data_IF_054278309222
#
_entry.id   IF_054278309222
#
_cell.length_a   1.000
_cell.length_b   1.000
_cell.length_c   1.000
_cell.angle_alpha   90.00
_cell.angle_beta   90.00
_cell.angle_gamma   90.00
#
_symmetry.space_group_name_H-M   'P 1'
#
loop_
_entity.id
_entity.type
_entity.pdbx_description
1 polymer ?
#
# COMPACT_ATOMS: atom_id res chain seq x y z
N UNK A 1 21.63 -23.47 -32.43
CA UNK A 1 22.83 -22.81 -31.38
C UNK A 1 22.27 -22.11 -30.72
N UNK A 2 21.72 -22.01 -29.82
CA UNK A 2 20.53 -21.12 -29.39
C UNK A 2 21.66 -20.75 -27.65
N UNK A 3 22.18 -19.66 -27.63
CA UNK A 3 23.25 -19.02 -26.25
C UNK A 3 22.20 -18.62 -25.27
N UNK A 4 21.97 -20.00 -24.07
CA UNK A 4 21.44 -18.99 -23.32
C UNK A 4 22.29 -18.51 -22.06
N UNK A 5 22.63 -16.71 -22.22
CA UNK A 5 23.03 -15.68 -21.71
C UNK A 5 22.21 -16.10 -19.90
N UNK A 6 22.64 -16.45 -19.08
CA UNK A 6 22.39 -16.67 -17.63
C UNK A 6 23.27 -15.23 -16.82
N UNK A 7 21.96 -14.76 -16.45
CA UNK A 7 22.02 -13.68 -15.63
C UNK A 7 22.41 -13.59 -14.10
N UNK A 8 23.83 -13.60 -14.25
CA UNK A 8 24.25 -14.25 -13.09
C UNK A 8 23.95 -12.97 -11.55
N UNK A 9 22.98 -12.61 -10.94
CA UNK A 9 22.71 -11.93 -9.98
C UNK A 9 24.03 -11.99 -8.93
N UNK A 10 24.91 -11.43 -8.85
CA UNK A 10 26.38 -11.35 -8.23
C UNK A 10 25.79 -10.24 -6.51
N UNK A 11 24.96 -11.30 -5.87
CA UNK A 11 24.97 -10.56 -4.10
C UNK A 11 26.42 -10.69 -3.79
N UNK A 12 26.72 -8.96 -3.60
CA UNK A 12 28.74 -9.24 -2.62
C UNK A 12 27.63 -9.17 -1.24
N UNK A 13 28.21 -9.83 -0.20
CA UNK A 13 27.81 -10.16 0.78
C UNK A 13 29.28 -9.17 1.60
N UNK A 14 28.60 -8.15 1.90
CA UNK A 14 30.27 -7.59 3.24
C UNK A 14 29.67 -7.74 4.18
N UNK A 15 30.74 -9.21 4.82
CA UNK A 15 30.23 -8.68 6.19
C UNK A 15 31.19 -7.95 7.20
N UNK A 16 30.67 -6.53 8.01
CA UNK A 16 31.63 -5.97 8.76
C UNK A 16 31.74 -6.49 10.29
N UNK A 17 33.44 -6.31 11.04
CA UNK A 17 33.61 -7.41 12.25
C UNK A 17 32.30 -7.03 12.68
N UNK A 18 32.13 -7.82 13.84
CA UNK A 18 31.35 -7.65 15.13
C UNK A 18 31.38 -6.38 15.85
N UNK A 19 30.87 -5.40 16.26
CA UNK A 19 30.68 -4.33 16.74
C UNK A 19 29.53 -3.37 16.42
N UNK A 20 29.00 -3.26 14.83
CA UNK A 20 27.44 -2.95 15.08
C UNK A 20 27.15 -3.66 14.16
N UNK A 21 25.66 -4.02 14.92
CA UNK A 21 24.35 -5.00 14.93
C UNK A 21 23.50 -4.50 13.08
N UNK A 22 24.11 -4.04 12.85
CA UNK A 22 23.36 -3.93 11.12
C UNK A 22 24.69 -4.13 9.77
N UNK A 23 24.19 -5.23 9.48
CA UNK A 23 24.89 -5.55 8.13
C UNK A 23 23.80 -4.79 7.02
N UNK A 24 23.99 -3.36 6.23
CA UNK A 24 23.85 -2.50 5.16
C UNK A 24 24.06 -3.42 3.95
N UNK A 25 22.55 -3.65 3.47
CA UNK A 25 22.93 -4.21 2.05
C UNK A 25 22.26 -2.63 1.18
N UNK A 26 23.00 -3.53 -0.51
CA UNK A 26 22.73 -2.28 -1.18
C UNK A 26 22.65 -3.03 -2.28
N UNK A 27 21.81 -2.87 -2.96
CA UNK A 27 21.34 -3.44 -4.48
C UNK A 27 21.62 -2.12 -5.81
N UNK A 28 22.50 -2.79 -6.62
CA UNK A 28 22.22 -2.12 -7.66
C UNK A 28 21.46 -2.03 -8.72
N UNK A 29 20.88 -0.67 -8.77
CA UNK A 29 19.92 -0.56 -9.90
C UNK A 29 20.56 -0.44 -10.82
N UNK A 30 20.43 -1.24 -12.58
CA UNK A 30 20.40 -0.98 -13.69
C UNK A 30 19.86 0.31 -14.51
N UNK A 31 18.82 0.46 -13.37
CA UNK A 31 18.16 1.80 -14.19
C UNK A 31 18.27 2.93 -14.26
N UNK A 32 19.42 3.07 -13.48
CA UNK A 32 20.16 4.52 -13.00
C UNK A 32 21.50 4.47 -13.55
N UNK A 33 21.95 3.23 -14.15
CA UNK A 33 23.33 3.19 -15.02
C UNK A 33 23.32 4.48 -15.38
N UNK A 34 24.47 4.73 -15.57
CA UNK A 34 25.06 5.92 -16.60
C UNK A 34 24.21 6.98 -16.59
N UNK A 35 23.94 7.16 -15.15
CA UNK A 35 22.97 8.56 -15.47
C UNK A 35 23.84 9.48 -14.05
N UNK A 36 23.39 10.84 -14.41
CA UNK A 36 23.51 12.07 -13.48
C UNK A 36 22.41 12.67 -12.74
N UNK A 37 22.10 12.15 -11.44
CA UNK A 37 21.28 13.12 -10.13
C UNK A 37 21.56 14.70 -10.34
N UNK A 38 20.22 15.48 -10.73
CA UNK A 38 20.53 16.55 -10.03
C UNK A 38 20.22 17.20 -8.59
N UNK A 39 20.00 15.95 -7.80
CA UNK A 39 19.52 16.35 -6.48
C UNK A 39 20.66 15.29 -5.83
N UNK A 40 21.83 15.80 -5.62
CA UNK A 40 23.73 15.25 -4.97
C UNK A 40 23.43 16.03 -3.96
N UNK A 41 23.11 14.99 -2.65
CA UNK A 41 23.25 15.75 -1.06
C UNK A 41 25.13 16.25 -1.04
N UNK A 42 25.72 15.39 -1.46
CA UNK A 42 27.35 15.14 -1.44
C UNK A 42 28.16 14.72 -2.65
N UNK A 43 28.89 15.48 -3.58
CA UNK A 43 29.81 14.57 -4.45
C UNK A 43 31.41 14.59 -3.85
N UNK A 44 31.83 13.45 -3.30
CA UNK A 44 32.60 13.36 -3.49
C UNK A 44 34.36 12.23 -3.67
N UNK A 45 35.14 12.73 -3.88
CA UNK A 45 36.15 11.98 -3.77
C UNK A 45 36.31 10.41 -2.90
N UNK A 46 36.38 8.92 -3.54
CA UNK A 46 36.62 8.06 -2.41
C UNK A 46 37.39 6.95 -3.48
N UNK A 47 37.95 6.58 -2.24
CA UNK A 47 39.42 5.51 -2.68
C UNK A 47 38.29 4.20 -3.34
N UNK A 48 37.15 3.94 -2.84
CA UNK A 48 36.37 2.44 -3.56
C UNK A 48 35.33 2.60 -2.98
N UNK A 49 34.63 1.41 -4.10
CA UNK A 49 33.18 0.93 -3.84
C UNK A 49 32.58 1.20 -2.51
N UNK A 50 33.50 0.56 -1.54
CA UNK A 50 33.26 0.21 0.06
C UNK A 50 33.32 1.39 1.00
N UNK A 51 33.89 2.11 0.54
CA UNK A 51 34.31 4.07 1.31
C UNK A 51 33.20 4.68 0.82
N UNK A 52 32.82 4.70 -0.65
CA UNK A 52 31.04 5.23 -1.10
C UNK A 52 29.59 4.49 -0.26
N UNK A 53 29.78 3.45 -0.07
CA UNK A 53 28.91 2.92 0.55
C UNK A 53 28.83 3.10 2.38
N UNK A 54 29.50 3.16 2.96
CA UNK A 54 30.15 3.61 4.39
C UNK A 54 29.62 5.09 4.57
N UNK A 55 29.93 6.01 3.50
CA UNK A 55 29.39 6.78 4.28
C UNK A 55 28.00 7.10 3.27
N UNK A 56 27.47 6.52 3.05
CA UNK A 56 26.05 6.26 2.68
C UNK A 56 25.36 6.19 3.93
N UNK A 57 25.19 7.63 4.99
CA UNK A 57 24.55 7.05 6.41
C UNK A 57 22.99 7.76 6.73
N UNK A 58 22.29 7.79 7.72
CA UNK A 58 21.02 8.71 7.73
C UNK A 58 20.74 8.73 6.71
N UNK A 59 20.80 10.08 6.71
CA UNK A 59 19.51 9.99 4.97
C UNK A 59 19.66 9.93 3.89
N UNK A 60 20.46 8.73 3.89
CA UNK A 60 20.88 8.49 2.42
C UNK A 60 20.69 7.66 2.40
N UNK A 61 19.95 7.45 1.16
CA UNK A 61 19.03 6.04 0.54
C UNK A 61 19.50 5.41 -0.48
N UNK A 62 20.52 6.52 -1.13
CA UNK A 62 21.15 5.83 -2.35
C UNK A 62 22.82 6.79 -2.61
N UNK A 63 23.17 6.33 -3.36
CA UNK A 63 24.92 6.11 -3.37
C UNK A 63 25.04 6.19 -5.01
N UNK A 64 25.56 7.14 -5.80
CA UNK A 64 26.04 6.69 -6.87
C UNK A 64 27.82 6.20 -6.58
N UNK A 65 28.40 5.73 -8.12
CA UNK A 65 30.18 4.98 -7.57
C UNK A 65 30.34 5.20 -8.82
N UNK A 66 31.42 6.14 -9.26
CA UNK A 66 32.06 5.74 -10.48
C UNK A 66 33.80 5.56 -10.46
N UNK A 67 33.55 4.05 -10.91
CA UNK A 67 34.83 3.76 -10.89
C UNK A 67 36.43 4.39 -11.63
N UNK A 68 36.10 4.63 -12.48
CA UNK A 68 36.83 5.36 -13.71
C UNK A 68 37.33 6.82 -12.68
N UNK A 69 36.66 7.33 -12.33
CA UNK A 69 36.48 8.82 -11.88
C UNK A 69 36.84 9.03 -9.98
N UNK A 70 36.92 7.10 -9.47
CA UNK A 70 36.91 7.44 -7.89
C UNK A 70 35.88 8.68 -7.52
N UNK A 71 34.39 8.35 -7.93
CA UNK A 71 33.89 9.62 -7.45
C UNK A 71 32.55 8.66 -6.89
N UNK A 72 32.36 9.45 -5.86
CA UNK A 72 30.69 8.84 -4.55
C UNK A 72 30.17 10.12 -4.97
N UNK A 73 28.68 9.87 -5.01
CA UNK A 73 27.47 10.65 -4.85
C UNK A 73 26.63 10.07 -3.95
N UNK A 74 26.17 11.02 -2.91
CA UNK A 74 25.36 11.04 -2.10
C UNK A 74 23.83 11.07 -2.47
N UNK A 75 22.47 10.45 -1.72
CA UNK A 75 21.43 11.09 -2.63
C UNK A 75 20.51 10.74 -1.22
N UNK A 76 19.41 11.70 -0.83
CA UNK A 76 18.41 11.13 0.23
C UNK A 76 17.52 9.45 -1.14
N UNK A 77 16.82 10.64 -2.24
CA UNK A 77 16.35 9.76 -3.16
C UNK A 77 16.68 9.95 -4.52
N UNK A 78 16.07 9.25 -5.55
CA UNK A 78 16.80 9.43 -6.92
C UNK A 78 15.72 8.99 -7.51
N UNK A 79 15.12 10.52 -8.09
CA UNK A 79 13.49 10.39 -9.30
C UNK A 79 14.94 10.03 -10.90
N UNK A 80 14.07 8.96 -11.70
CA UNK A 80 14.34 9.11 -13.20
C UNK A 80 14.31 10.44 -13.83
N UNK A 81 13.53 11.37 -13.41
CA UNK A 81 13.24 12.40 -14.27
C UNK A 81 13.74 13.28 -13.73
N UNK A 82 15.10 13.25 -12.39
CA UNK A 82 16.25 14.04 -12.36
C UNK A 82 16.94 13.86 -12.25
N UNK A 83 17.32 12.59 -13.68
CA UNK A 83 18.84 12.63 -13.83
C UNK A 83 18.93 12.68 -15.51
N UNK A 84 20.71 13.12 -15.70
CA UNK A 84 20.76 13.13 -17.48
C UNK A 84 21.70 12.39 -17.14
N UNK A 85 21.87 11.72 -18.39
CA UNK A 85 22.70 10.46 -19.16
C UNK A 85 24.41 10.97 -18.80
N UNK A 86 25.46 10.29 -17.78
CA UNK A 86 26.51 10.41 -17.48
C UNK A 86 27.22 8.89 -17.39
N UNK A 87 28.13 8.91 -18.50
CA UNK A 87 29.26 7.55 -18.49
C UNK A 87 29.60 7.24 -17.19
N UNK A 88 30.13 5.98 -16.94
CA UNK A 88 30.42 5.08 -15.94
C UNK A 88 29.49 5.58 -14.53
N UNK A 89 28.41 5.85 -14.15
CA UNK A 89 27.87 5.80 -13.15
C UNK A 89 27.14 4.77 -12.63
N UNK A 90 27.28 3.74 -11.48
CA UNK A 90 26.83 2.96 -11.11
C UNK A 90 25.89 3.37 -9.60
N UNK A 91 24.31 3.21 -9.80
CA UNK A 91 23.90 3.66 -8.63
C UNK A 91 23.28 2.26 -7.85
N UNK A 92 23.11 2.71 -6.62
CA UNK A 92 23.11 1.67 -5.56
C UNK A 92 22.41 1.83 -4.19
N UNK A 93 21.01 0.92 -3.92
CA UNK A 93 20.08 1.77 -3.55
C UNK A 93 20.10 1.22 -1.90
N UNK A 94 19.76 2.05 -1.05
CA UNK A 94 20.24 0.94 0.36
C UNK A 94 19.28 0.13 0.63
N UNK A 95 18.97 -0.98 0.50
CA UNK A 95 18.03 -2.03 1.02
C UNK A 95 17.27 -1.78 2.23
N UNK A 96 16.53 -0.42 2.54
CA UNK A 96 15.45 -0.33 3.12
C UNK A 96 14.80 -1.38 3.02
N UNK A 97 13.82 -2.08 4.06
CA UNK A 97 12.69 -2.68 3.64
C UNK A 97 11.59 -1.72 3.53
N UNK A 98 11.13 -1.89 2.22
CA UNK A 98 10.01 -0.88 1.59
C UNK A 98 9.21 -1.41 2.73
N UNK A 99 8.31 -0.29 3.16
CA UNK A 99 7.49 -0.20 4.33
C UNK A 99 6.11 -0.33 3.74
N UNK A 100 5.99 0.04 2.61
CA UNK A 100 4.74 0.30 1.54
C UNK A 100 5.07 0.45 0.41
N UNK A 101 3.94 0.38 -0.38
CA UNK A 101 4.12 0.79 -2.24
C UNK A 101 4.57 1.87 -2.36
N UNK A 102 4.63 2.75 -2.09
CA UNK A 102 5.34 4.28 -2.05
C UNK A 102 6.65 4.36 -2.04
N UNK A 103 7.23 3.22 -0.78
CA UNK A 103 8.70 2.83 -0.92
C UNK A 103 9.19 2.27 -2.20
N UNK A 104 8.39 1.04 -2.70
CA UNK A 104 8.82 0.69 -4.00
C UNK A 104 8.82 1.67 -5.08
N UNK A 105 8.02 2.50 -5.45
CA UNK A 105 7.68 3.58 -6.27
C UNK A 105 8.64 4.18 -5.91
N UNK A 106 9.44 4.89 -4.85
CA UNK A 106 10.44 5.43 -4.50
C UNK A 106 12.20 4.73 -5.22
N UNK A 107 11.96 3.25 -5.01
CA UNK A 107 12.94 2.62 -5.19
C UNK A 107 13.49 2.67 -6.81
N UNK A 108 11.73 2.84 -7.53
CA UNK A 108 12.19 2.62 -9.06
C UNK A 108 11.15 1.64 -9.82
N UNK A 109 11.01 0.94 -9.07
CA UNK A 109 9.58 0.03 -9.44
C UNK A 109 8.43 0.60 -10.06
N UNK A 110 7.84 0.27 -11.53
CA UNK A 110 6.98 0.86 -12.30
C UNK A 110 6.13 0.42 -12.24
N UNK A 111 6.05 -1.00 -11.66
CA UNK A 111 4.93 -2.13 -13.07
C UNK A 111 4.05 -2.49 -11.52
N UNK A 112 3.23 -2.67 -12.02
CA UNK A 112 2.11 -3.32 -10.83
C UNK A 112 2.20 -4.59 -10.33
N UNK A 113 1.79 -4.99 -9.51
CA UNK A 113 1.84 -6.56 -8.88
C UNK A 113 2.10 -6.62 -7.78
N UNK A 114 2.28 -7.48 -7.31
CA UNK A 114 2.84 -8.14 -5.55
C UNK A 114 4.02 -8.03 -5.14
N UNK A 115 3.83 -7.73 -4.27
CA UNK A 115 5.44 -7.31 -3.71
C UNK A 115 5.51 -7.61 -2.28
N UNK A 116 6.66 -8.10 -1.76
CA UNK A 116 6.96 -8.17 0.31
C UNK A 116 7.04 -6.74 0.36
N UNK A 117 6.03 -6.39 1.62
CA UNK A 117 6.61 -4.93 1.94
C UNK A 117 6.78 -5.66 3.43
N UNK A 118 7.61 -4.48 4.29
CA UNK A 118 7.83 -4.79 5.84
C UNK A 118 7.22 -3.58 6.56
N UNK A 119 5.69 -4.07 6.97
CA UNK A 119 5.19 -2.33 7.41
C UNK A 119 6.15 -2.33 9.35
N UNK A 120 6.06 -3.58 9.30
CA UNK A 120 6.84 -3.60 11.04
C UNK A 120 8.45 -3.43 11.22
N UNK A 121 8.73 -3.04 9.61
CA UNK A 121 10.03 -3.14 9.57
C UNK A 121 10.93 -4.06 10.41
N UNK A 122 10.59 -5.24 10.24
CA UNK A 122 10.94 -6.45 11.07
C UNK A 122 11.18 -7.28 9.75
N UNK A 123 12.71 -7.67 9.26
CA UNK A 123 13.27 -8.24 7.89
C UNK A 123 12.18 -9.60 7.34
N UNK A 124 12.22 -10.54 8.93
CA UNK A 124 11.46 -11.87 8.82
C UNK A 124 9.98 -12.10 8.86
N UNK A 125 9.29 -10.90 8.75
CA UNK A 125 8.00 -10.83 8.97
C UNK A 125 7.73 -9.53 7.70
N UNK A 126 7.55 -10.39 6.44
CA UNK A 126 6.98 -9.85 5.09
C UNK A 126 5.93 -10.00 5.17
N UNK A 127 5.30 -8.95 4.33
CA UNK A 127 3.71 -8.90 3.72
C UNK A 127 3.10 -8.70 2.46
N UNK A 128 2.60 -9.60 2.25
CA UNK A 128 2.13 -10.03 0.87
C UNK A 128 1.46 -8.74 0.44
N UNK A 129 1.83 -8.22 -0.93
CA UNK A 129 0.73 -6.90 -1.16
C UNK A 129 0.28 -6.58 -2.51
N UNK A 130 -0.55 -6.35 -3.15
CA UNK A 130 -0.97 -5.85 -4.28
C UNK A 130 -0.40 -4.40 -4.49
N UNK A 131 0.59 -4.02 -5.17
CA UNK A 131 1.19 -2.25 -5.33
C UNK A 131 0.56 -1.99 -6.95
N UNK A 132 -0.37 -0.86 -6.72
CA UNK A 132 -0.22 -0.31 -8.05
C UNK A 132 0.65 1.15 -8.26
N UNK A 133 1.12 0.99 -8.82
CA UNK A 133 2.48 1.57 -8.98
C UNK A 133 2.59 2.40 -10.22
N UNK A 134 0.68 2.46 -10.92
CA UNK A 134 0.62 3.21 -11.88
C UNK A 134 -0.68 4.37 -11.95
N UNK A 135 -1.89 4.06 -10.89
CA UNK A 135 -3.04 4.73 -10.85
C UNK A 135 -2.76 6.00 -10.16
N UNK A 136 -3.28 6.87 -10.74
CA UNK A 136 -2.52 8.52 -10.30
C UNK A 136 -1.14 8.81 -9.61
N UNK A 137 -0.04 8.37 -10.54
CA UNK A 137 1.24 8.50 -9.91
C UNK A 137 1.61 7.31 -9.70
N UNK A 138 0.85 6.15 -8.92
CA UNK A 138 1.43 4.69 -8.11
C UNK A 138 1.59 5.21 -6.93
N UNK A 139 2.08 4.03 -6.82
CA UNK A 139 2.43 4.36 -4.91
C UNK A 139 1.34 3.91 -4.05
N UNK A 140 0.71 2.93 -4.36
CA UNK A 140 -0.45 2.19 -3.64
C UNK A 140 -0.51 1.07 -3.44
N UNK A 141 -0.73 1.10 -2.10
CA UNK A 141 -1.05 -0.47 -1.47
C UNK A 141 -2.55 -0.98 -0.97
N UNK A 142 -2.78 -1.53 -1.85
CA UNK A 142 -3.90 -2.55 -2.09
C UNK A 142 -4.27 -3.12 -0.48
N UNK A 143 -5.29 -2.41 0.36
CA UNK A 143 -5.76 -2.98 1.55
C UNK A 143 -6.72 -4.03 1.54
N UNK A 144 -7.92 -3.85 0.35
CA UNK A 144 -8.74 -4.68 -0.11
C UNK A 144 -9.17 -4.97 -1.49
N UNK A 145 -9.05 -6.57 -2.10
CA UNK A 145 -9.45 -6.59 -3.59
C UNK A 145 -10.66 -7.53 -3.73
N UNK A 146 -11.42 -7.24 -4.30
CA UNK A 146 -12.90 -8.64 -4.87
C UNK A 146 -12.38 -8.83 -6.61
N UNK A 147 -12.49 -9.65 -7.07
CA UNK A 147 -12.76 -9.81 -8.48
C UNK A 147 -14.03 -10.87 -8.47
N UNK A 148 -13.90 -12.20 -8.24
CA UNK A 148 -15.01 -12.86 -8.69
C UNK A 148 -16.25 -13.62 -7.17
N UNK A 149 -16.13 -12.93 -6.00
CA UNK A 149 -16.25 -13.61 -4.59
C UNK A 149 -16.30 -14.95 -4.38
N UNK A 150 -14.65 -15.57 -4.82
CA UNK A 150 -14.60 -17.02 -4.48
C UNK A 150 -13.66 -17.13 -3.10
N UNK A 151 -13.13 -15.80 -2.19
CA UNK A 151 -13.20 -15.35 -0.92
C UNK A 151 -14.16 -14.82 -0.26
N UNK A 152 -14.61 -15.78 1.00
CA UNK A 152 -15.72 -15.42 1.28
C UNK A 152 -15.04 -14.36 2.68
N UNK A 153 -15.71 -12.93 2.76
CA UNK A 153 -15.48 -11.80 3.45
C UNK A 153 -17.08 -12.25 4.68
N UNK A 154 -17.38 -13.24 4.63
CA UNK A 154 -17.99 -13.46 6.01
C UNK A 154 -17.28 -14.18 7.07
N UNK A 155 -16.42 -13.34 8.10
CA UNK A 155 -15.69 -13.59 8.50
C UNK A 155 -15.08 -13.24 10.29
N UNK A 156 -14.53 -13.97 10.94
CA UNK A 156 -14.67 -13.18 12.50
C UNK A 156 -13.28 -12.77 12.89
N UNK A 157 -13.63 -11.58 14.01
CA UNK A 157 -12.65 -10.68 14.06
C UNK A 157 -11.53 -10.93 14.25
N UNK A 158 -10.47 -12.08 14.31
CA UNK A 158 -9.84 -12.86 14.07
C UNK A 158 -8.97 -12.99 12.88
N UNK A 159 -9.37 -13.09 11.97
CA UNK A 159 -9.29 -13.21 10.76
C UNK A 159 -8.90 -12.06 10.09
N UNK A 160 -10.29 -11.23 10.75
CA UNK A 160 -9.74 -9.49 10.07
C UNK A 160 -8.64 -8.74 10.58
N UNK A 161 -8.52 -9.10 11.27
CA UNK A 161 -7.34 -8.72 12.28
C UNK A 161 -6.08 -9.29 11.60
N UNK A 162 -5.62 -10.59 11.92
CA UNK A 162 -4.46 -10.98 10.82
C UNK A 162 -4.70 -10.81 9.11
N UNK A 163 -5.59 -10.63 8.66
CA UNK A 163 -6.01 -10.80 7.26
C UNK A 163 -6.33 -11.97 6.66
N UNK A 164 -6.37 -12.27 5.47
CA UNK A 164 -7.25 -13.44 4.47
C UNK A 164 -7.72 -13.41 2.85
N UNK A 165 -7.15 -14.20 2.32
CA UNK A 165 -7.59 -14.10 0.96
C UNK A 165 -5.93 -14.16 0.51
N UNK A 166 -5.65 -13.63 -0.75
CA UNK A 166 -3.97 -13.59 -1.91
C UNK A 166 -4.33 -12.22 -2.54
N UNK A 167 -3.56 -11.40 -2.25
CA UNK A 167 -3.37 -10.14 -3.24
C UNK A 167 -3.01 -10.75 -4.81
N UNK A 168 -2.62 -11.89 -5.18
CA UNK A 168 -2.99 -12.17 -6.47
C UNK A 168 -4.37 -12.16 -7.33
N UNK A 169 -5.85 -12.39 -6.07
CA UNK A 169 -6.98 -12.46 -6.13
C UNK A 169 -7.64 -11.94 -5.34
N UNK A 170 -8.28 -11.99 -4.50
CA UNK A 170 -8.52 -11.54 -3.19
C UNK A 170 -8.55 -11.21 -1.99
N UNK A 171 -8.51 -10.22 -1.51
CA UNK A 171 -7.86 -9.79 -0.19
C UNK A 171 -8.31 -9.22 0.63
N UNK A 172 -8.44 -9.25 1.95
CA UNK A 172 -8.00 -7.97 3.44
C UNK A 172 -6.83 -8.58 3.68
N UNK A 173 -6.15 -7.46 3.84
CA UNK A 173 -4.68 -7.69 4.41
C UNK A 173 -4.52 -7.95 6.09
N UNK A 174 -5.39 -7.59 6.72
CA UNK A 174 -5.59 -7.39 7.73
C UNK A 174 -5.12 -5.71 8.28
N UNK A 175 -6.37 -5.70 9.37
CA UNK A 175 -6.35 -4.40 10.34
C UNK A 175 -5.13 -4.67 11.13
N UNK A 176 -4.52 -5.61 12.05
CA UNK A 176 -2.99 -4.63 12.57
C UNK A 176 -2.25 -4.30 11.09
N UNK A 177 -2.36 -4.77 9.79
CA UNK A 177 -1.60 -4.36 8.60
C UNK A 177 -2.01 -2.89 8.40
N UNK A 178 -3.02 -2.50 8.23
CA UNK A 178 -3.83 -1.50 8.19
C UNK A 178 -3.72 -0.49 9.24
N UNK A 179 -3.49 -0.59 10.23
CA UNK A 179 -3.13 0.56 11.77
C UNK A 179 -1.53 0.81 11.10
N UNK A 180 -0.74 -0.35 11.27
CA UNK A 180 0.56 0.03 11.00
C UNK A 180 1.24 0.89 9.80
N UNK A 181 0.54 0.57 8.73
CA UNK A 181 1.03 1.40 7.36
C UNK A 181 0.45 2.77 7.70
N UNK A 182 -0.49 3.67 8.61
CA UNK A 182 -1.74 4.33 8.45
C UNK A 182 -1.02 5.04 10.18
N UNK A 183 -0.47 4.44 11.37
CA UNK A 183 -0.26 5.01 12.09
C UNK A 183 0.30 6.18 12.43
N UNK A 184 1.58 6.42 11.78
CA UNK A 184 2.48 7.85 11.59
C UNK A 184 2.00 8.77 10.57
N UNK A 185 1.77 8.19 9.61
CA UNK A 185 1.34 9.19 8.29
C UNK A 185 0.11 9.43 8.11
N UNK A 186 -0.12 10.63 7.28
CA UNK A 186 -1.38 11.16 7.21
C UNK A 186 -1.57 9.99 5.59
N UNK A 187 -2.45 9.68 5.49
CA UNK A 187 -2.68 8.67 3.89
C UNK A 187 -3.87 9.09 3.53
N UNK A 188 -3.75 9.21 2.19
CA UNK A 188 -4.78 9.08 1.08
C UNK A 188 -5.25 7.45 1.01
N UNK A 189 -6.84 7.74 0.67
CA UNK A 189 -7.60 6.33 0.34
C UNK A 189 -8.41 6.52 -0.65
N UNK A 190 -7.81 5.41 -1.75
CA UNK A 190 -8.82 5.43 -2.83
C UNK A 190 -9.82 3.89 -3.06
N UNK A 191 -10.66 4.34 -3.03
CA UNK A 191 -11.86 3.10 -2.93
C UNK A 191 -12.01 2.93 -4.96
N UNK A 192 -12.50 2.05 -5.57
CA UNK A 192 -12.84 1.64 -6.80
C UNK A 192 -13.47 0.61 -6.95
N UNK A 193 -14.97 1.14 -7.56
CA UNK A 193 -15.84 0.03 -8.02
C UNK A 193 -15.64 -0.41 -9.37
N UNK A 194 -15.80 -1.74 -9.70
CA UNK A 194 -15.92 -1.93 -11.82
C UNK A 194 -16.52 -2.52 -11.77
N UNK A 195 -17.65 -1.79 -12.59
CA UNK A 195 -19.20 -2.56 -13.28
C UNK A 195 -19.08 -3.58 -14.39
N UNK A 196 -19.87 -4.01 -14.58
CA UNK A 196 -20.26 -5.51 -15.61
C UNK A 196 -19.58 -4.81 -17.11
N UNK A 197 -20.06 -3.95 -17.42
CA UNK A 197 -19.58 -2.99 -18.75
C UNK A 197 -17.91 -2.58 -18.80
N UNK A 198 -17.41 -2.88 -18.10
CA UNK A 198 -16.19 -2.87 -17.40
C UNK A 198 -15.60 -1.02 -16.78
N UNK A 199 -16.22 -0.26 -16.94
CA UNK A 199 -16.40 0.90 -16.05
C UNK A 199 -16.13 1.31 -15.04
N UNK A 200 -15.06 1.97 -14.82
CA UNK A 200 -14.38 2.55 -12.93
C UNK A 200 -14.73 3.13 -12.81
N UNK A 201 -15.45 3.12 -11.50
CA UNK A 201 -15.50 4.74 -10.99
C UNK A 201 -15.00 4.71 -9.79
N UNK A 202 -14.73 5.37 -9.30
CA UNK A 202 -13.72 5.43 -7.82
C UNK A 202 -14.14 6.61 -7.08
N UNK A 203 -13.79 6.74 -5.83
CA UNK A 203 -13.97 7.86 -4.86
C UNK A 203 -12.00 7.95 -4.07
N UNK A 204 -11.75 9.59 -4.01
CA UNK A 204 -10.22 9.31 -3.05
C UNK A 204 -10.86 10.26 -1.88
N UNK A 205 -10.15 9.83 -0.78
CA UNK A 205 -10.25 10.64 0.35
C UNK A 205 -8.97 10.97 1.12
N UNK A 206 -8.66 12.13 1.01
CA UNK A 206 -7.45 12.84 1.98
C UNK A 206 -6.46 12.59 2.71
N UNK A 207 -7.65 11.84 3.57
CA UNK A 207 -6.97 11.45 4.88
C UNK A 207 -8.05 10.18 5.61
N UNK A 208 -6.90 9.23 5.99
CA UNK A 208 -7.03 7.82 5.80
C UNK A 208 -6.70 7.57 6.86
N UNK A 209 -6.68 6.79 8.33
CA UNK A 209 -6.04 6.37 9.15
C UNK A 209 -7.19 5.30 10.17
N UNK A 210 -6.45 3.81 10.27
CA UNK A 210 -7.18 3.05 11.37
C UNK A 210 -6.28 2.83 13.03
N UNK A 211 -6.86 3.17 14.11
CA UNK A 211 -6.64 2.63 15.30
C UNK A 211 -5.93 1.60 15.85
N UNK A 212 -5.10 0.95 16.44
CA UNK A 212 -4.56 -0.06 16.57
C UNK A 212 -6.33 -1.27 17.30
N UNK A 213 -6.10 -2.63 17.82
CA UNK A 213 -6.69 -3.29 18.43
C UNK A 213 -7.44 -3.23 19.65
N UNK A 214 -6.91 -2.32 20.74
CA UNK A 214 -7.43 -1.66 21.67
C UNK A 214 -8.35 -0.38 21.52
N UNK A 215 -8.03 0.43 20.57
CA UNK A 215 -9.11 1.42 19.96
C UNK A 215 -10.05 0.76 18.84
N UNK A 216 -10.34 -0.66 18.98
CA UNK A 216 -11.16 -1.38 18.13
C UNK A 216 -11.14 -0.93 16.56
N UNK A 217 -10.01 -0.48 15.87
CA UNK A 217 -10.06 -0.62 15.04
C UNK A 217 -10.19 0.96 14.10
N UNK A 218 -10.97 1.98 14.99
CA UNK A 218 -11.68 3.13 15.05
C UNK A 218 -11.31 3.76 13.61
N UNK A 219 -11.88 3.45 12.58
CA UNK A 219 -11.81 5.00 11.12
C UNK A 219 -11.85 5.79 11.63
N UNK A 220 -10.66 6.27 10.91
CA UNK A 220 -10.42 8.09 11.20
C UNK A 220 -10.13 8.30 9.31
N UNK A 221 -11.55 9.21 9.06
CA UNK A 221 -11.75 9.51 7.56
C UNK A 221 -11.45 11.43 7.80
N UNK A 222 -10.94 11.69 6.24
CA UNK A 222 -11.11 13.04 6.36
C UNK A 222 -11.33 13.37 4.76
N UNK A 223 -11.45 14.91 4.63
CA UNK A 223 -11.99 15.08 3.23
C UNK A 223 -10.97 15.90 2.44
N UNK A 224 -10.85 16.47 1.74
CA UNK A 224 -11.95 16.46 0.62
C UNK A 224 -12.17 14.42 0.00
N UNK A 225 -13.60 14.50 -0.57
CA UNK A 225 -13.70 13.29 -0.91
C UNK A 225 -13.57 13.96 -2.83
N UNK A 226 -13.13 13.37 -3.45
CA UNK A 226 -12.75 13.65 -4.91
C UNK A 226 -13.40 12.34 -6.23
N UNK A 227 -13.95 12.26 -6.55
CA UNK A 227 -14.40 11.10 -7.68
C UNK A 227 -15.19 10.88 -8.14
N UNK A 228 -15.78 9.97 -8.87
CA UNK A 228 -16.93 9.27 -9.94
C UNK A 228 -18.08 8.75 -9.04
N UNK A 229 -17.77 8.18 -8.23
CA UNK A 229 -18.81 7.51 -7.28
C UNK A 229 -19.75 8.29 -6.55
N UNK A 230 -19.10 9.71 -5.84
CA UNK A 230 -19.66 10.13 -4.83
C UNK A 230 -19.58 9.66 -3.29
N UNK A 231 -18.94 10.76 -2.34
CA UNK A 231 -19.09 10.68 -1.38
C UNK A 231 -20.01 9.81 -0.40
N UNK A 232 -19.54 8.88 -0.01
CA UNK A 232 -20.39 7.73 1.42
C UNK A 232 -19.90 6.83 2.03
N UNK A 233 -18.45 8.13 2.56
CA UNK A 233 -17.85 7.21 3.87
C UNK A 233 -18.27 8.51 4.54
N UNK A 234 -17.62 9.78 4.02
CA UNK A 234 -17.76 11.02 4.81
C UNK A 234 -19.49 11.83 5.01
N UNK A 235 -19.73 11.15 3.93
CA UNK A 235 -20.90 12.06 3.71
C UNK A 235 -21.91 12.86 4.68
N UNK A 236 -21.05 14.15 4.57
CA UNK A 236 -21.54 15.10 6.12
C UNK A 236 -22.58 16.27 5.41
N UNK A 237 -23.34 15.81 4.17
CA UNK A 237 -24.40 16.45 3.77
C UNK A 237 -25.67 15.52 3.67
N UNK A 238 -25.95 14.45 4.05
CA UNK A 238 -26.95 13.84 4.08
C UNK A 238 -27.79 14.00 5.75
N UNK A 239 -29.03 13.97 5.50
CA UNK A 239 -30.24 13.54 6.37
C UNK A 239 -29.95 12.32 7.46
N UNK A 240 -29.70 11.49 6.73
CA UNK A 240 -29.47 10.13 7.03
C UNK A 240 -28.15 10.18 7.91
N UNK A 241 -27.23 10.80 7.40
CA UNK A 241 -26.17 10.67 8.52
C UNK A 241 -25.10 9.69 8.13
N UNK A 242 -24.67 9.16 7.24
CA UNK A 242 -23.37 7.74 6.84
C UNK A 242 -22.32 8.18 7.09
N UNK A 243 -21.78 9.01 7.88
CA UNK A 243 -20.64 9.50 8.09
C UNK A 243 -19.70 8.32 8.45
N UNK A 244 -18.75 7.59 8.35
CA UNK A 244 -18.25 6.46 8.64
C UNK A 244 -16.87 6.97 9.89
N UNK A 245 -16.71 8.33 9.42
CA UNK A 245 -15.24 8.65 10.45
C UNK A 245 -15.70 8.62 11.73
N UNK A 246 -15.04 8.00 12.56
CA UNK A 246 -14.93 7.84 14.11
C UNK A 246 -15.79 6.28 14.14
N UNK A 247 -16.80 5.71 13.68
CA UNK A 247 -17.00 3.99 13.70
C UNK A 247 -16.11 3.11 13.59
N UNK A 248 -16.02 2.34 14.75
CA UNK A 248 -15.35 1.16 15.45
C UNK A 248 -15.53 -0.36 14.51
N UNK A 249 -14.52 -0.59 14.37
CA UNK A 249 -14.62 -1.75 13.46
C UNK A 249 -15.45 -2.91 13.76
N UNK A 250 -16.44 -3.96 12.95
CA UNK A 250 -17.60 -4.95 13.64
C UNK A 250 -17.26 -6.12 12.79
N UNK A 251 -17.50 -7.07 13.17
CA UNK A 251 -17.65 -8.50 12.30
C UNK A 251 -18.57 -9.27 13.58
N UNK A 252 -19.19 -10.23 12.38
CA UNK A 252 -20.41 -11.33 12.86
C UNK A 252 -20.23 -11.70 14.41
N UNK A 253 -19.39 -11.59 15.08
CA UNK A 253 -18.53 -11.97 16.39
C UNK A 253 -18.21 -10.85 17.05
N UNK A 254 -17.98 -9.94 16.81
CA UNK A 254 -17.36 -8.52 17.44
C UNK A 254 -18.34 -7.63 17.49
N UNK A 255 -19.40 -7.21 17.39
CA UNK A 255 -20.64 -5.66 17.70
C UNK A 255 -19.43 -4.61 18.57
N UNK A 256 -19.61 -3.38 17.70
CA UNK A 256 -19.06 -2.24 17.83
C UNK A 256 -19.56 -1.06 16.99
N UNK A 257 -20.82 -1.30 16.51
CA UNK A 257 -21.23 -1.03 15.26
C UNK A 257 -21.94 0.21 16.11
N UNK A 258 -22.52 1.75 15.65
CA UNK A 258 -23.82 2.28 15.88
C UNK A 258 -24.59 2.44 16.53
N UNK A 259 -25.34 1.34 16.22
CA UNK A 259 -27.03 0.62 15.85
C UNK A 259 -27.37 -0.22 17.13
N UNK A 260 -28.05 0.64 18.36
CA UNK A 260 -27.94 0.21 18.99
C UNK A 260 -29.44 -1.09 19.09
N UNK A 261 -29.89 -1.55 18.03
CA UNK A 261 -31.86 -2.33 17.92
C UNK A 261 -30.82 -3.33 17.00
N UNK A 262 -29.40 -3.65 16.84
CA UNK A 262 -29.22 -4.81 16.52
C UNK A 262 -27.69 -4.63 16.27
N UNK A 263 -27.56 -5.64 15.35
CA UNK A 263 -26.27 -6.26 14.93
C UNK A 263 -25.51 -5.95 13.09
N UNK A 264 -25.44 -4.88 12.63
CA UNK A 264 -25.62 -4.95 11.57
C UNK A 264 -24.04 -6.03 10.84
N UNK A 265 -22.89 -6.44 11.21
CA UNK A 265 -22.09 -7.30 10.76
C UNK A 265 -22.89 -8.50 10.90
N UNK A 266 -23.62 -9.46 11.26
CA UNK A 266 -24.03 -10.40 11.57
C UNK A 266 -25.35 -10.52 11.35
N UNK A 267 -25.89 -9.43 10.21
CA UNK A 267 -27.13 -9.46 9.59
C UNK A 267 -26.88 -10.15 8.21
N UNK A 268 -27.69 -11.19 7.74
CA UNK A 268 -27.84 -11.74 6.49
C UNK A 268 -27.34 -11.23 5.41
N UNK A 269 -27.84 -9.45 5.14
CA UNK A 269 -27.31 -8.87 3.83
C UNK A 269 -26.20 -7.87 3.95
N UNK A 270 -25.92 -8.20 4.85
CA UNK A 270 -24.60 -6.99 5.47
C UNK A 270 -23.09 -7.74 6.12
N UNK A 271 -23.31 -9.10 6.25
CA UNK A 271 -22.83 -10.03 6.63
C UNK A 271 -21.37 -9.70 6.58
N UNK A 272 -20.12 -9.47 7.39
CA UNK A 272 -18.74 -9.10 6.81
C UNK A 272 -18.27 -8.09 7.91
N UNK A 273 -17.02 -7.93 7.90
CA UNK A 273 -16.53 -6.96 8.69
C UNK A 273 -16.76 -5.73 8.18
N UNK A 274 -16.66 -4.28 9.14
CA UNK A 274 -16.87 -3.00 8.17
C UNK A 274 -16.48 -1.78 9.66
N UNK A 275 -16.62 -0.72 8.97
CA UNK A 275 -16.97 0.50 10.22
C UNK A 275 -18.41 1.01 9.99
N UNK A 276 -19.39 -0.01 10.76
CA UNK A 276 -20.34 0.52 10.50
C UNK A 276 -20.76 1.42 11.41
N UNK A 277 -21.85 1.82 10.82
CA UNK A 277 -22.76 3.32 11.61
C UNK A 277 -24.24 2.60 12.01
N UNK A 278 -25.44 2.34 11.00
CA UNK A 278 -26.75 1.83 11.73
C UNK A 278 -26.96 1.82 10.42
N UNK A 279 -27.10 1.28 9.26
CA UNK A 279 -26.06 0.08 8.84
C UNK A 279 -24.64 1.10 7.87
N UNK A 280 -25.34 1.04 6.92
CA UNK A 280 -24.25 1.70 6.10
C UNK A 280 -24.78 2.22 4.95
N UNK A 281 -23.71 2.92 4.11
CA UNK A 281 -23.84 3.52 2.72
C UNK A 281 -23.03 3.09 1.83
N UNK A 282 -21.89 2.61 2.17
CA UNK A 282 -20.60 2.08 1.66
C UNK A 282 -20.23 0.61 2.37
N UNK A 283 -20.38 -0.32 1.65
CA UNK A 283 -20.11 -1.74 1.91
C UNK A 283 -19.36 -2.52 1.01
N UNK A 284 -18.06 -2.66 1.45
CA UNK A 284 -16.76 -3.44 0.06
C UNK A 284 -17.24 -4.66 0.90
N UNK A 285 -16.88 -5.01 1.86
CA UNK A 285 -17.00 -5.99 2.56
C UNK A 285 -17.98 -6.94 2.47
N UNK A 286 -19.16 -6.28 2.30
CA UNK A 286 -20.50 -7.34 2.23
C UNK A 286 -20.35 -8.60 1.77
N UNK A 287 -21.47 -9.31 1.80
CA UNK A 287 -21.64 -10.34 0.49
C UNK A 287 -21.46 -10.21 -0.73
N UNK A 288 -20.78 -11.77 -1.79
CA UNK A 288 -20.38 -10.86 -3.16
C UNK A 288 -22.10 -11.95 -3.65
N UNK A 289 -23.02 -11.01 -3.76
CA UNK A 289 -24.44 -12.04 -4.35
C UNK A 289 -24.99 -10.67 -4.87
N UNK A 290 -25.55 -10.89 -5.93
CA UNK A 290 -26.14 -9.84 -6.93
C UNK A 290 -27.89 -9.54 -6.10
N UNK A 291 -28.29 -10.17 -5.21
CA UNK A 291 -29.59 -10.69 -5.05
C UNK A 291 -29.57 -10.41 -3.22
N UNK A 292 -28.41 -9.69 -2.58
CA UNK A 292 -28.07 -8.96 -1.33
C UNK A 292 -28.48 -7.81 -1.14
N UNK A 293 -29.49 -7.39 -0.48
CA UNK A 293 -28.97 -5.51 0.14
C UNK A 293 -27.50 -5.02 0.59
N UNK A 294 -26.78 -5.59 0.68
CA UNK A 294 -25.64 -5.21 0.80
C UNK A 294 -24.80 -4.47 -0.11
N UNK A 295 -25.67 -3.59 -0.16
CA UNK A 295 -25.04 -2.04 -1.36
C UNK A 295 -23.22 -1.72 -1.42
N UNK A 296 -22.87 -1.97 -1.90
CA UNK A 296 -21.60 -1.77 -2.13
C UNK A 296 -20.79 -0.20 -1.98
N UNK A 297 -22.28 0.59 -2.90
CA UNK A 297 -22.03 2.45 -2.60
C UNK A 297 -23.41 2.69 -3.24
N UNK A 298 -24.38 3.39 -2.11
CA UNK A 298 -25.84 3.42 -2.61
C UNK A 298 -25.30 5.28 -2.96
N UNK A 299 -25.94 5.71 -3.67
CA UNK A 299 -26.99 4.93 -4.91
C UNK A 299 -26.29 5.06 -5.92
N UNK A 300 -25.17 5.35 -6.39
CA UNK A 300 -24.10 5.22 -7.26
C UNK A 300 -24.20 3.66 -8.01
N UNK A 301 -23.93 2.32 -6.70
CA UNK A 301 -24.17 0.81 -6.86
C UNK A 301 -24.61 0.68 -6.20
N UNK A 302 -26.08 0.12 -6.29
CA UNK A 302 -27.09 -0.88 -5.98
C UNK A 302 -26.58 -2.42 -6.12
N UNK A 303 -27.74 -2.94 -5.39
CA UNK A 303 -27.51 -4.87 -5.54
C UNK A 303 -28.08 -5.19 -7.04
N UNK A 304 -29.13 -4.15 -7.76
CA UNK A 304 -29.52 -4.70 -8.85
C UNK A 304 -28.03 -4.75 -10.14
N UNK A 305 -27.69 -4.10 -9.57
CA UNK A 305 -26.13 -3.92 -10.29
C UNK A 305 -24.54 -4.66 -10.19
N UNK A 306 -24.94 -5.54 -11.20
CA UNK A 306 -23.52 -6.13 -11.00
C UNK A 306 -22.49 -6.08 -10.81
N UNK A 307 -21.27 -6.26 -9.89
CA UNK A 307 -19.97 -5.74 -9.56
C UNK A 307 -19.12 -6.83 -9.74
N UNK A 308 -18.36 -5.84 -10.63
CA UNK A 308 -17.42 -7.21 -11.37
C UNK A 308 -15.54 -7.00 -10.74
N UNK A 309 -15.68 -5.91 -9.50
CA UNK A 309 -14.73 -5.75 -8.63
C UNK A 309 -14.71 -4.61 -7.90
N UNK A 310 -14.47 -4.76 -6.43
CA UNK A 310 -13.83 -3.59 -5.86
C UNK A 310 -12.30 -4.02 -5.28
N UNK A 311 -11.95 -2.25 -5.02
CA UNK A 311 -10.61 -2.00 -4.42
C UNK A 311 -10.57 -1.31 -3.65
N UNK A 312 -9.84 -1.28 -2.58
CA UNK A 312 -9.62 -0.43 -1.40
C UNK A 312 -8.13 -0.45 -1.73
N UNK A 313 -6.84 1.04 -1.30
CA UNK A 313 -5.91 1.19 -1.43
C UNK A 313 -5.42 2.48 -0.79
N UNK A 314 -4.01 2.44 -0.12
CA UNK A 314 -3.93 3.37 0.70
C UNK A 314 -2.33 3.98 -0.15
N UNK A 315 -2.38 5.20 -0.09
CA UNK A 315 -0.78 5.67 -0.19
C UNK A 315 -0.77 6.83 1.03
N UNK A 316 0.31 6.61 1.94
CA UNK A 316 1.32 7.69 2.52
C UNK A 316 1.17 9.00 1.60
N UNK A 317 1.58 10.42 1.84
CA UNK A 317 1.68 10.98 2.02
C UNK A 317 3.22 11.97 2.01
#
# INVERSE_FOLDING_TARGET
MSNLLAVIFIAAYFTVPLGSMFSRRYTRSMDFDNKKSEQELLGEYVISFKDCAEKCRGDCGVFGYNEGLKKCRLHRKLHRSSTSDEEGWRYFFHDFLATDCQDLLDKGHINSGVYDIYPFRIPSIPVKVFCDLTTMGGGWTAIQKRIDGSVTFDRNWTDYKNGFGSPETEVWIGNDVIHQLTKENTSSLYVSITLPNGTNLYEMYGGFSVSDEAGKYQLFLTGPATGTLGDRMLDTGSPDNYDLSGMFFSTPDNDNDGWSGGHCAASFDTRGGWWFRSCHSALLNGPWSPRSWGWPWYPAVMTETSVRGTKMMIKRH
#
